data_IF_891014960795
#
_entry.id   IF_891014960795
#
_cell.length_a   1.000
_cell.length_b   1.000
_cell.length_c   1.000
_cell.angle_alpha   90.00
_cell.angle_beta   90.00
_cell.angle_gamma   90.00
#
_symmetry.space_group_name_H-M   'P 1'
#
loop_
_entity.id
_entity.type
_entity.pdbx_description
1 polymer ?
#
# COMPACT_ATOMS: atom_id res chain seq x y z
N UNK A 1 -8.33 -22.12 25.03
CA UNK A 1 -9.11 -21.30 26.04
C UNK A 1 -8.94 -19.99 25.86
N UNK A 2 -10.06 -19.81 25.29
CA UNK A 2 -9.81 -18.20 24.87
C UNK A 2 -9.63 -16.75 26.17
N UNK A 3 -8.55 -16.05 26.89
CA UNK A 3 -8.73 -15.76 27.36
C UNK A 3 -8.42 -14.14 27.07
N UNK A 4 -9.65 -13.37 27.76
CA UNK A 4 -9.67 -11.97 27.31
C UNK A 4 -8.82 -11.21 28.35
N UNK A 5 -7.98 -10.31 28.42
CA UNK A 5 -7.15 -9.59 29.30
C UNK A 5 -7.57 -8.50 29.12
N UNK A 6 -8.23 -8.14 29.87
CA UNK A 6 -8.73 -6.42 29.57
C UNK A 6 -8.03 -5.52 29.83
N UNK A 7 -7.26 -5.76 31.46
CA UNK A 7 -6.10 -4.94 31.43
C UNK A 7 -5.11 -4.88 31.18
N UNK A 8 -4.52 -5.77 30.09
CA UNK A 8 -3.77 -5.76 29.26
C UNK A 8 -4.07 -4.64 27.95
N UNK A 9 -5.36 -4.49 27.19
CA UNK A 9 -5.94 -3.72 26.76
C UNK A 9 -6.03 -1.92 27.60
N UNK A 10 -6.32 -2.15 28.50
CA UNK A 10 -6.64 -0.69 28.84
C UNK A 10 -4.80 0.05 29.77
N UNK A 11 -3.82 -1.05 29.95
CA UNK A 11 -2.96 -0.27 29.85
C UNK A 11 -2.44 0.35 28.15
N UNK A 12 -2.48 -0.91 27.56
CA UNK A 12 -2.18 -0.42 25.61
C UNK A 12 -2.82 1.05 25.07
N UNK A 13 -3.71 1.37 25.74
CA UNK A 13 -4.80 2.51 25.46
C UNK A 13 -4.44 3.66 26.44
N UNK A 14 -4.05 3.63 27.43
CA UNK A 14 -4.33 4.41 28.67
C UNK A 14 -5.48 4.58 29.04
N UNK A 15 -6.59 4.05 28.86
CA UNK A 15 -7.74 4.02 29.27
C UNK A 15 -8.65 3.36 30.59
N UNK A 16 -9.46 3.51 30.98
CA UNK A 16 -9.93 2.46 32.51
C UNK A 16 -10.85 2.44 32.17
N UNK A 17 -12.11 1.11 31.80
CA UNK A 17 -13.62 0.59 31.64
C UNK A 17 -13.90 0.54 33.33
N UNK A 18 -15.53 1.10 33.64
CA UNK A 18 -16.16 0.95 34.79
C UNK A 18 -16.74 0.00 34.81
N UNK A 19 -16.43 -0.59 35.67
CA UNK A 19 -16.52 -2.24 36.46
C UNK A 19 -18.04 -3.19 36.22
N UNK A 20 -18.85 -1.98 35.70
CA UNK A 20 -20.21 -2.23 35.06
C UNK A 20 -20.09 -2.85 33.56
N UNK A 21 -19.34 -2.31 32.72
CA UNK A 21 -19.18 -2.39 31.47
C UNK A 21 -18.05 -3.52 31.02
N UNK A 22 -16.95 -3.69 32.17
CA UNK A 22 -16.23 -4.76 32.37
C UNK A 22 -16.95 -6.33 32.65
N UNK A 23 -17.66 -5.85 33.46
CA UNK A 23 -18.50 -7.27 33.74
C UNK A 23 -19.63 -7.52 32.67
N UNK A 24 -20.25 -6.43 31.67
CA UNK A 24 -21.03 -6.95 30.95
C UNK A 24 -20.60 -7.03 29.24
N UNK A 25 -19.18 -6.78 28.90
CA UNK A 25 -17.95 -7.08 27.96
C UNK A 25 -17.66 -8.65 28.31
N UNK A 26 -17.42 -9.23 29.74
CA UNK A 26 -17.38 -10.40 29.75
C UNK A 26 -18.49 -11.68 29.88
N UNK A 27 -19.61 -11.30 30.16
CA UNK A 27 -20.96 -11.98 29.99
C UNK A 27 -20.98 -12.01 28.27
N UNK A 28 -21.19 -11.18 27.48
CA UNK A 28 -21.23 -10.99 26.48
C UNK A 28 -20.54 -11.88 25.66
N UNK A 29 -18.81 -12.10 25.98
CA UNK A 29 -17.99 -13.24 25.37
C UNK A 29 -18.42 -14.29 25.99
N UNK A 30 -18.85 -14.26 27.10
CA UNK A 30 -19.49 -16.34 27.67
C UNK A 30 -19.98 -16.80 26.44
N UNK A 31 -21.16 -15.89 26.50
CA UNK A 31 -22.67 -16.54 25.48
C UNK A 31 -22.27 -16.68 23.93
N UNK A 32 -20.99 -15.59 23.05
CA UNK A 32 -20.29 -15.93 22.35
C UNK A 32 -19.61 -17.66 21.88
N UNK A 33 -18.80 -17.40 23.16
CA UNK A 33 -18.03 -18.42 23.05
C UNK A 33 -18.52 -19.76 23.44
N UNK A 34 -20.02 -19.72 24.16
CA UNK A 34 -20.41 -21.12 24.44
C UNK A 34 -21.46 -21.51 23.11
N UNK A 35 -21.84 -20.29 22.30
CA UNK A 35 -22.26 -20.72 21.11
C UNK A 35 -21.42 -21.50 20.03
N UNK A 36 -20.45 -20.57 19.92
CA UNK A 36 -19.10 -21.20 18.74
C UNK A 36 -18.72 -22.45 19.57
N UNK A 37 -18.54 -22.91 20.45
CA UNK A 37 -18.72 -24.53 21.50
C UNK A 37 -19.51 -25.80 20.90
N UNK A 38 -21.00 -24.88 21.04
CA UNK A 38 -21.76 -25.71 20.41
C UNK A 38 -21.74 -25.81 18.40
N UNK A 39 -21.41 -24.31 18.24
CA UNK A 39 -21.67 -24.97 16.62
C UNK A 39 -20.24 -25.80 16.11
N UNK A 40 -19.16 -26.00 17.02
CA UNK A 40 -18.15 -26.94 16.90
C UNK A 40 -18.34 -28.17 17.17
N UNK A 41 -19.22 -28.85 18.25
CA UNK A 41 -19.70 -30.15 18.59
C UNK A 41 -20.79 -30.48 17.51
N UNK A 42 -21.30 -29.84 16.29
CA UNK A 42 -21.98 -30.11 15.83
C UNK A 42 -21.43 -30.72 14.46
N UNK A 43 -19.80 -31.18 14.05
CA UNK A 43 -19.40 -31.49 13.01
C UNK A 43 -18.94 -32.91 13.44
N UNK A 44 -18.84 -33.91 12.39
CA UNK A 44 -18.32 -35.27 12.96
C UNK A 44 -16.79 -35.06 13.19
N UNK A 45 -15.82 -35.68 13.78
CA UNK A 45 -14.87 -35.55 13.79
C UNK A 45 -14.26 -36.71 12.79
N UNK A 46 -13.65 -36.69 11.81
CA UNK A 46 -12.63 -37.49 10.64
C UNK A 46 -11.11 -36.99 11.68
N UNK A 47 -10.70 -38.62 11.92
CA UNK A 47 -9.18 -38.89 12.64
C UNK A 47 -8.28 -38.46 12.14
N UNK A 48 -7.28 -37.47 12.83
CA UNK A 48 -5.71 -37.39 12.96
C UNK A 48 -5.17 -37.19 11.82
N UNK A 49 -4.05 -36.50 12.21
CA UNK A 49 -3.07 -35.96 13.23
C UNK A 49 -1.70 -35.42 13.27
N UNK A 50 -1.15 -34.67 14.14
CA UNK A 50 0.21 -33.85 14.58
C UNK A 50 -0.17 -32.68 14.12
N UNK A 51 -0.39 -31.22 15.05
CA UNK A 51 0.43 -30.09 14.75
C UNK A 51 1.12 -29.98 16.35
N UNK A 52 2.58 -29.53 16.32
CA UNK A 52 3.28 -29.25 17.32
C UNK A 52 2.55 -28.19 17.92
N UNK A 53 3.29 -28.13 19.77
CA UNK A 53 2.77 -27.71 20.91
C UNK A 53 2.40 -25.55 20.67
N UNK A 54 3.65 -25.15 19.41
CA UNK A 54 4.13 -24.08 19.67
C UNK A 54 3.42 -22.99 18.52
N UNK A 55 1.63 -23.45 18.37
CA UNK A 55 0.69 -22.93 17.39
C UNK A 55 -0.39 -22.09 18.52
N UNK A 56 -0.45 -22.04 19.98
CA UNK A 56 -1.44 -21.65 20.47
C UNK A 56 -1.45 -19.96 21.62
N UNK A 57 -0.57 -19.21 21.07
CA UNK A 57 -0.60 -18.21 21.88
C UNK A 57 -0.71 -16.99 20.77
N UNK A 58 -2.10 -16.21 21.00
CA UNK A 58 -2.21 -14.76 20.67
C UNK A 58 -2.75 -14.53 19.57
N UNK A 59 -4.10 -14.95 19.75
CA UNK A 59 -5.14 -14.46 18.52
C UNK A 59 -5.49 -12.75 19.04
N UNK A 60 -4.98 -11.92 18.76
CA UNK A 60 -5.30 -10.38 18.95
C UNK A 60 -6.61 -9.50 18.16
N UNK A 61 -7.85 -9.29 18.96
CA UNK A 61 -9.21 -9.60 17.98
C UNK A 61 -9.29 -7.90 18.26
N UNK A 62 -9.00 -6.93 17.24
CA UNK A 62 -9.19 -5.50 17.27
C UNK A 62 -10.39 -5.44 16.71
N UNK A 63 -10.98 -4.46 17.65
CA UNK A 63 -12.50 -3.69 17.13
C UNK A 63 -12.49 -2.10 16.63
N UNK A 64 -13.07 -2.19 16.07
CA UNK A 64 -13.55 -0.45 14.80
C UNK A 64 -14.80 -0.08 15.20
N UNK A 65 -14.84 0.85 16.12
CA UNK A 65 -16.26 1.79 16.55
C UNK A 65 -16.85 2.41 15.01
N UNK A 66 -17.87 1.53 15.09
CA UNK A 66 -18.99 2.51 13.69
C UNK A 66 -19.55 3.29 14.34
N UNK A 67 -19.72 4.64 13.87
CA UNK A 67 -20.70 6.00 13.59
C UNK A 67 -21.45 5.99 13.34
N UNK A 68 -22.75 6.14 13.65
CA UNK A 68 -23.65 6.36 13.67
C UNK A 68 -24.88 6.29 14.49
N UNK A 69 -25.65 7.19 15.53
CA UNK A 69 -26.89 7.57 15.93
C UNK A 69 -27.08 8.97 16.35
N UNK A 70 -28.21 9.32 16.05
CA UNK A 70 -28.61 11.19 16.19
C UNK A 70 -28.53 11.45 17.39
N UNK A 71 -28.05 13.00 17.40
CA UNK A 71 -28.28 13.56 19.02
C UNK A 71 -29.24 13.83 19.30
N UNK A 72 -29.74 13.88 20.51
CA UNK A 72 -30.69 14.17 21.83
C UNK A 72 -30.72 15.61 22.04
N UNK A 73 -31.42 16.33 22.18
CA UNK A 73 -31.33 17.90 22.30
C UNK A 73 -31.21 17.69 24.21
N UNK A 74 -30.77 18.85 24.86
CA UNK A 74 -31.63 19.12 25.80
C UNK A 74 -31.41 20.73 25.83
N UNK A 75 -32.26 21.59 26.54
CA UNK A 75 -32.89 22.29 26.58
C UNK A 75 -32.32 23.31 27.89
N UNK A 76 -31.70 24.55 27.98
CA UNK A 76 -31.77 25.45 28.74
C UNK A 76 -31.89 26.89 28.25
N UNK A 77 -32.86 27.41 28.73
CA UNK A 77 -33.15 28.99 28.83
C UNK A 77 -33.93 29.70 30.44
N UNK A 78 -33.87 30.67 30.65
CA UNK A 78 -32.89 31.99 29.90
C UNK A 78 -32.45 32.77 30.42
N UNK A 79 -32.39 34.02 29.63
CA UNK A 79 -31.89 35.26 29.87
C UNK A 79 -30.87 35.81 30.99
N UNK A 80 -30.18 36.99 29.75
CA UNK A 80 -29.94 38.11 29.89
C UNK A 80 -29.21 39.01 28.54
N UNK A 81 -29.14 39.22 27.94
CA UNK A 81 -28.36 40.44 26.99
C UNK A 81 -27.97 41.49 27.43
N UNK A 82 -26.97 41.75 27.51
CA UNK A 82 -26.03 43.07 27.24
C UNK A 82 -24.81 43.73 26.86
N UNK A 83 -24.73 43.83 24.96
CA UNK A 83 -23.51 43.91 24.65
C UNK A 83 -22.09 44.92 25.14
N UNK A 84 -21.40 44.57 24.87
CA UNK A 84 -20.29 45.61 24.65
C UNK A 84 -19.23 45.20 23.95
N UNK A 85 -18.67 45.91 22.64
CA UNK A 85 -17.87 46.32 21.99
C UNK A 85 -16.46 45.46 22.33
N UNK A 86 -15.05 45.83 22.04
CA UNK A 86 -14.28 46.02 20.90
C UNK A 86 -13.49 44.99 20.31
N UNK A 87 -12.78 45.01 18.94
CA UNK A 87 -11.68 45.18 18.50
C UNK A 87 -10.25 43.92 18.68
N UNK A 88 -10.16 43.66 17.10
CA UNK A 88 -8.89 43.49 17.01
C UNK A 88 -8.41 42.00 16.83
N UNK A 89 -7.65 41.81 15.79
CA UNK A 89 -7.05 40.21 15.51
C UNK A 89 -5.51 40.04 16.11
N UNK A 90 -5.36 38.70 16.48
CA UNK A 90 -3.93 38.55 16.44
C UNK A 90 -3.29 37.81 15.45
N UNK A 91 -2.11 37.63 15.04
CA UNK A 91 -1.69 36.70 13.72
C UNK A 91 -0.83 35.69 14.22
N UNK A 92 -0.32 35.22 13.48
CA UNK A 92 0.31 33.67 13.12
C UNK A 92 1.70 33.67 14.32
N UNK A 93 1.51 32.53 15.13
CA UNK A 93 2.67 31.79 16.11
C UNK A 93 3.83 31.20 15.11
N UNK A 94 5.15 31.19 15.58
CA UNK A 94 6.37 30.75 14.94
C UNK A 94 6.34 29.45 16.02
N UNK A 95 7.84 28.61 15.96
CA UNK A 95 7.99 27.33 16.25
C UNK A 95 8.55 27.89 17.80
N UNK A 96 8.61 27.27 18.89
CA UNK A 96 8.81 27.59 20.13
C UNK A 96 10.66 26.98 20.34
N UNK A 97 11.52 27.52 20.87
CA UNK A 97 12.65 27.35 21.31
C UNK A 97 12.50 26.88 23.13
N UNK A 98 13.11 25.97 23.38
CA UNK A 98 13.23 25.26 25.02
C UNK A 98 14.32 26.12 25.52
N UNK A 99 14.43 26.41 26.66
CA UNK A 99 15.36 27.41 27.36
C UNK A 99 16.20 26.77 28.26
N UNK A 100 17.98 27.03 28.97
CA UNK A 100 18.71 26.62 29.65
C UNK A 100 18.47 27.40 31.00
N UNK A 101 18.71 27.09 31.92
CA UNK A 101 18.36 27.06 33.18
C UNK A 101 20.10 27.74 33.63
N UNK A 102 20.13 28.49 34.08
CA UNK A 102 21.31 28.71 34.81
C UNK A 102 21.70 28.18 36.28
N UNK A 103 22.97 28.06 37.09
CA UNK A 103 23.90 28.17 37.96
C UNK A 103 24.99 29.11 38.29
N UNK A 104 25.48 29.89 39.06
CA UNK A 104 26.28 31.13 39.87
C UNK A 104 27.29 31.23 40.03
N UNK A 105 28.26 31.25 39.51
CA UNK A 105 29.78 31.41 40.66
C UNK A 105 31.14 31.34 39.98
N UNK A 106 31.34 32.61 40.23
CA UNK A 106 33.22 33.56 40.66
C UNK A 106 33.67 33.46 40.13
N UNK A 107 34.13 34.54 39.19
CA UNK A 107 35.25 35.28 38.95
C UNK A 107 36.52 34.29 37.89
N UNK A 108 36.53 35.31 36.84
CA UNK A 108 37.86 36.14 36.62
C UNK A 108 38.64 34.93 36.12
N UNK A 109 39.17 35.38 34.05
CA UNK A 109 39.90 35.66 33.27
C UNK A 109 41.16 34.13 33.40
N UNK A 110 40.88 33.74 32.12
CA UNK A 110 41.84 34.03 31.08
C UNK A 110 41.90 32.24 29.90
N UNK A 111 42.05 32.94 28.47
CA UNK A 111 42.31 31.96 27.66
C UNK A 111 41.46 30.48 26.99
N UNK A 112 40.58 30.82 26.36
CA UNK A 112 40.32 30.02 24.91
C UNK A 112 41.69 29.05 24.93
N UNK A 113 40.45 27.79 24.86
CA UNK A 113 40.33 26.44 23.80
C UNK A 113 39.55 25.28 24.38
N UNK A 114 38.39 25.42 23.28
CA UNK A 114 36.91 25.02 22.84
C UNK A 114 37.93 24.16 21.51
N UNK A 115 37.54 22.73 21.85
CA UNK A 115 38.01 21.54 21.00
C UNK A 115 36.53 21.37 20.31
N UNK A 116 37.07 20.95 19.24
CA UNK A 116 36.21 20.58 18.17
C UNK A 116 34.70 20.01 18.07
N UNK A 117 33.81 21.21 16.92
CA UNK A 117 32.48 19.97 16.61
C UNK A 117 33.44 19.75 14.83
N UNK A 118 33.13 18.42 15.00
CA UNK A 118 33.02 17.91 13.19
C UNK A 118 32.30 18.48 12.57
N UNK A 119 32.37 19.47 11.76
CA UNK A 119 32.04 19.24 10.59
C UNK A 119 32.31 18.01 9.21
N UNK A 120 31.05 17.52 9.14
CA UNK A 120 31.03 16.76 8.19
C UNK A 120 31.50 17.18 6.36
N UNK A 121 33.09 17.58 6.11
CA UNK A 121 33.52 17.92 5.20
C UNK A 121 33.10 16.85 3.84
N UNK A 122 32.16 17.03 3.06
CA UNK A 122 31.94 16.60 1.86
C UNK A 122 33.07 16.98 0.62
N UNK A 123 33.35 15.80 0.15
CA UNK A 123 34.19 15.77 -0.89
C UNK A 123 35.50 16.41 -0.69
N UNK A 124 36.73 15.54 -1.50
CA UNK A 124 37.94 15.66 -1.87
C UNK A 124 38.60 14.50 -2.24
N UNK A 125 38.71 14.41 -3.94
CA UNK A 125 38.89 13.23 -4.57
C UNK A 125 38.78 13.27 -5.65
N UNK A 126 39.52 13.50 -6.46
CA UNK A 126 40.77 13.07 -6.90
C UNK A 126 41.92 14.89 -7.41
N UNK A 127 42.97 14.67 -6.85
CA UNK A 127 44.00 15.90 -7.21
C UNK A 127 45.15 14.63 -7.90
N UNK A 128 45.04 14.57 -9.63
CA UNK A 128 45.97 14.29 -10.39
C UNK A 128 47.19 14.87 -10.93
N UNK A 129 48.14 15.12 -10.46
CA UNK A 129 49.50 15.69 -10.59
C UNK A 129 49.59 16.16 -12.27
N UNK A 130 49.87 17.38 -12.19
CA UNK A 130 50.45 17.84 -13.71
C UNK A 130 51.77 17.56 -14.38
N UNK A 131 51.62 17.32 -15.79
CA UNK A 131 52.99 17.14 -16.37
C UNK A 131 52.99 17.67 -17.76
N UNK A 132 52.69 18.86 -18.54
CA UNK A 132 52.89 19.54 -19.72
C UNK A 132 52.49 19.03 -20.71
N UNK A 133 51.61 19.88 -21.79
CA UNK A 133 51.94 20.03 -23.45
C UNK A 133 50.93 20.48 -24.17
N UNK A 134 50.13 20.83 -24.73
CA UNK A 134 49.69 21.83 -25.90
C UNK A 134 48.09 21.89 -26.11
N UNK A 135 47.67 22.58 -26.46
CA UNK A 135 46.01 23.23 -26.91
C UNK A 135 45.26 22.06 -27.20
N UNK A 136 43.77 22.70 -26.87
CA UNK A 136 42.83 22.72 -27.50
C UNK A 136 42.11 21.60 -27.56
N UNK A 137 40.97 21.16 -25.99
CA UNK A 137 39.63 20.78 -26.57
C UNK A 137 38.95 21.04 -25.08
N UNK A 138 37.74 22.12 -25.38
CA UNK A 138 36.94 22.26 -24.31
C UNK A 138 36.62 21.36 -23.52
N UNK A 139 36.15 21.26 -22.15
CA UNK A 139 35.24 20.56 -21.27
C UNK A 139 33.90 19.46 -21.78
N UNK A 140 34.32 18.01 -22.62
CA UNK A 140 33.59 17.32 -22.61
C UNK A 140 32.90 16.52 -21.31
N UNK A 141 32.45 17.45 -20.33
CA UNK A 141 31.62 16.83 -19.51
C UNK A 141 30.47 17.86 -19.52
N UNK A 142 29.53 18.36 -20.47
CA UNK A 142 28.33 18.90 -20.56
C UNK A 142 27.44 17.97 -20.17
N UNK A 143 26.67 17.82 -18.57
CA UNK A 143 25.87 17.28 -18.13
C UNK A 143 24.77 17.52 -19.15
N UNK A 144 24.23 16.24 -19.78
CA UNK A 144 23.21 16.39 -20.84
C UNK A 144 21.90 16.70 -20.38
N UNK A 145 21.41 18.15 -20.03
CA UNK A 145 20.11 17.84 -19.57
C UNK A 145 18.90 17.54 -20.44
N UNK A 146 18.31 16.42 -20.16
CA UNK A 146 17.13 16.04 -20.77
C UNK A 146 15.70 16.56 -20.53
N UNK A 147 14.61 16.34 -21.56
CA UNK A 147 13.38 16.89 -21.46
C UNK A 147 12.48 15.43 -21.50
N UNK A 148 11.78 15.21 -20.85
CA UNK A 148 11.15 14.31 -20.61
C UNK A 148 9.32 14.76 -20.46
N UNK A 149 8.46 14.83 -21.59
CA UNK A 149 7.38 15.60 -21.64
C UNK A 149 7.16 16.67 -21.31
N UNK A 150 6.93 17.03 -19.99
CA UNK A 150 6.67 18.92 -19.91
C UNK A 150 7.97 19.21 -18.83
N UNK A 151 8.66 17.83 -18.41
CA UNK A 151 9.66 18.37 -17.52
C UNK A 151 11.19 18.37 -18.36
N UNK A 152 11.37 19.75 -18.30
CA UNK A 152 12.72 20.22 -18.74
C UNK A 152 13.99 20.53 -17.63
N UNK A 153 14.86 20.76 -18.31
CA UNK A 153 16.30 20.55 -17.43
C UNK A 153 16.56 19.60 -16.57
N UNK A 154 16.10 18.23 -16.60
CA UNK A 154 16.13 17.01 -16.05
C UNK A 154 17.61 16.22 -16.08
N UNK A 155 18.25 15.87 -15.13
CA UNK A 155 19.40 14.63 -15.16
C UNK A 155 18.82 13.72 -14.73
N UNK A 156 19.28 12.50 -15.13
CA UNK A 156 19.56 11.20 -14.45
C UNK A 156 20.16 11.03 -13.75
N UNK A 157 19.82 10.99 -11.91
CA UNK A 157 20.87 10.74 -11.35
C UNK A 157 21.42 9.20 -10.96
N UNK A 158 22.67 8.40 -11.41
CA UNK A 158 22.69 7.25 -10.66
C UNK A 158 23.41 6.82 -9.96
N UNK A 159 23.20 5.64 -9.06
CA UNK A 159 23.46 5.30 -8.26
C UNK A 159 24.41 3.87 -7.97
N UNK A 160 26.03 3.80 -7.83
CA UNK A 160 26.63 3.11 -7.14
C UNK A 160 25.87 1.51 -7.88
N UNK A 161 24.91 1.33 -6.96
CA UNK A 161 23.80 0.30 -6.44
C UNK A 161 22.67 0.20 -7.83
N UNK A 162 22.84 -1.04 -8.31
CA UNK A 162 22.16 -1.16 -9.87
C UNK A 162 21.17 -2.28 -9.32
N UNK A 163 19.88 -2.53 -10.41
CA UNK A 163 19.24 -3.43 -10.22
C UNK A 163 19.97 -5.21 -9.62
N UNK A 164 20.53 -5.48 -10.08
CA UNK A 164 20.92 -6.71 -10.24
C UNK A 164 21.66 -6.95 -8.92
N UNK A 165 22.36 -5.87 -8.62
CA UNK A 165 22.84 -5.79 -6.94
C UNK A 165 21.77 -6.26 -5.65
N UNK A 166 20.39 -5.52 -6.15
CA UNK A 166 19.51 -5.55 -5.36
C UNK A 166 18.97 -6.82 -5.29
N UNK A 167 18.70 -7.39 -6.74
CA UNK A 167 17.78 -8.75 -7.15
C UNK A 167 19.37 -10.19 -6.48
N UNK A 168 20.38 -10.40 -6.25
CA UNK A 168 20.96 -10.71 -5.74
C UNK A 168 21.17 -10.87 -4.20
N UNK A 169 21.20 -9.54 -3.43
CA UNK A 169 20.68 -9.41 -1.96
C UNK A 169 18.97 -10.05 -1.49
N UNK A 170 18.01 -9.77 -2.60
CA UNK A 170 17.08 -10.33 -1.89
C UNK A 170 16.73 -11.84 -2.96
N UNK A 171 17.44 -12.18 -3.73
CA UNK A 171 17.30 -13.74 -4.21
C UNK A 171 16.44 -14.10 -4.73
N UNK A 172 15.67 -12.87 -5.62
CA UNK A 172 14.76 -12.97 -6.38
C UNK A 172 14.58 -11.82 -7.46
N UNK A 173 13.88 -11.97 -8.44
CA UNK A 173 14.19 -11.23 -9.65
C UNK A 173 12.76 -10.29 -9.45
N UNK A 174 12.91 -9.08 -9.74
CA UNK A 174 11.56 -7.62 -9.86
C UNK A 174 10.99 -7.48 -11.05
N UNK A 175 9.89 -7.86 -11.13
CA UNK A 175 8.99 -8.04 -12.07
C UNK A 175 7.68 -7.44 -11.72
N UNK A 176 6.63 -6.77 -12.59
CA UNK A 176 5.12 -6.38 -12.63
C UNK A 176 4.18 -7.69 -12.80
N UNK A 177 3.37 -7.89 -12.05
CA UNK A 177 2.29 -8.93 -12.29
C UNK A 177 0.85 -7.74 -12.13
N UNK A 178 0.56 -7.90 -13.34
CA UNK A 178 -0.06 -6.72 -14.20
C UNK A 178 -1.94 -7.08 -14.11
N UNK A 179 -2.27 -7.91 -12.53
CA UNK A 179 -3.70 -8.35 -12.78
C UNK A 179 -4.96 -7.35 -13.45
N UNK A 180 -5.35 -7.81 -14.63
CA UNK A 180 -7.04 -7.02 -14.96
C UNK A 180 -8.19 -7.89 -15.25
N UNK A 181 -8.89 -6.91 -15.05
CA UNK A 181 -10.25 -7.57 -15.44
C UNK A 181 -11.51 -6.97 -14.62
N UNK A 182 -12.69 -7.57 -15.05
CA UNK A 182 -13.95 -6.95 -14.36
C UNK A 182 -14.27 -6.81 -13.00
N UNK A 183 -14.85 -5.40 -12.46
CA UNK A 183 -15.08 -5.07 -10.70
C UNK A 183 -15.72 -6.40 -10.90
N UNK A 184 -15.01 -7.33 -9.66
CA UNK A 184 -15.94 -8.97 -9.06
C UNK A 184 -15.57 -10.17 -9.41
N UNK A 185 -14.50 -9.65 -10.67
CA UNK A 185 -13.75 -10.88 -10.93
C UNK A 185 -12.68 -11.56 -9.89
N UNK A 186 -12.45 -11.18 -8.86
CA UNK A 186 -11.64 -11.47 -8.16
C UNK A 186 -9.89 -11.19 -8.12
N UNK A 187 -9.34 -10.25 -8.40
CA UNK A 187 -8.31 -9.50 -9.01
C UNK A 187 -7.72 -9.26 -7.25
N UNK A 188 -8.88 -8.46 -6.34
CA UNK A 188 -7.81 -8.52 -5.27
C UNK A 188 -7.84 -9.65 -4.15
N UNK A 189 -8.48 -10.70 -4.39
CA UNK A 189 -8.53 -11.63 -3.66
C UNK A 189 -7.50 -12.21 -4.22
N UNK A 190 -7.03 -12.68 -5.65
CA UNK A 190 -5.60 -13.35 -6.13
C UNK A 190 -4.74 -12.79 -5.70
N UNK A 191 -4.28 -11.09 -5.48
CA UNK A 191 -3.58 -10.62 -5.47
C UNK A 191 -3.25 -10.65 -4.30
N UNK A 192 -4.23 -10.88 -3.01
CA UNK A 192 -3.98 -11.58 -1.71
C UNK A 192 -3.39 -12.82 -1.08
N UNK A 193 -3.91 -13.69 -2.57
CA UNK A 193 -3.59 -14.97 -2.39
C UNK A 193 -2.20 -15.31 -2.24
N UNK A 194 -2.25 -14.59 -3.46
CA UNK A 194 -0.19 -14.18 -4.48
C UNK A 194 0.52 -13.40 -3.40
N UNK A 195 0.51 -12.35 -2.83
CA UNK A 195 1.44 -12.04 -2.31
C UNK A 195 1.57 -12.87 -0.95
N UNK A 196 0.44 -13.52 -0.20
CA UNK A 196 0.54 -14.64 1.11
C UNK A 196 1.89 -15.24 0.37
N UNK A 197 1.11 -16.45 -0.65
CA UNK A 197 2.17 -17.20 -1.37
C UNK A 197 3.62 -17.01 -1.39
N UNK A 198 3.74 -15.89 -2.27
CA UNK A 198 5.15 -15.53 -1.87
C UNK A 198 6.24 -15.47 -0.82
N UNK A 199 5.32 -14.61 0.09
CA UNK A 199 5.70 -14.14 1.16
C UNK A 199 6.38 -15.64 1.95
N UNK A 200 5.57 -16.79 2.01
CA UNK A 200 5.64 -18.28 2.49
C UNK A 200 6.66 -18.87 1.88
N UNK A 201 6.98 -18.38 0.74
CA UNK A 201 8.46 -18.55 0.16
C UNK A 201 9.43 -17.94 0.43
N UNK A 202 9.70 -16.59 1.22
CA UNK A 202 10.50 -16.14 1.39
C UNK A 202 10.89 -14.92 0.43
N UNK A 203 9.82 -14.71 -0.51
CA UNK A 203 10.23 -13.47 -1.55
C UNK A 203 8.80 -12.70 -1.21
N UNK A 204 10.10 -11.32 -1.45
CA UNK A 204 9.45 -9.58 -1.24
C UNK A 204 8.37 -9.61 -2.34
N UNK A 205 7.32 -8.94 -1.88
CA UNK A 205 6.06 -9.25 -2.60
C UNK A 205 5.42 -7.47 -2.08
N UNK A 206 5.12 -6.24 -3.11
CA UNK A 206 3.83 -5.61 -2.83
C UNK A 206 2.82 -5.43 -3.49
N UNK A 207 1.90 -5.28 -2.88
CA UNK A 207 0.55 -5.61 -3.73
C UNK A 207 0.00 -3.68 -3.98
N UNK A 208 0.37 -3.65 -5.24
CA UNK A 208 -0.64 -2.20 -5.43
C UNK A 208 -2.11 -2.57 -5.57
N UNK A 209 -3.45 -2.52 -5.12
CA UNK A 209 -4.79 -2.39 -5.62
C UNK A 209 -5.23 -1.07 -5.47
N UNK A 210 -5.88 -0.59 -7.03
CA UNK A 210 -6.63 0.15 -7.33
C UNK A 210 -7.25 1.31 -6.24
N UNK A 211 -8.06 0.41 -5.54
CA UNK A 211 -8.60 1.37 -4.01
C UNK A 211 -7.67 1.74 -3.46
N UNK A 212 -6.88 0.94 -2.69
CA UNK A 212 -5.94 1.51 -2.02
C UNK A 212 -5.09 2.54 -2.45
N UNK A 213 -4.91 2.90 -3.99
CA UNK A 213 -3.53 3.82 -4.18
C UNK A 213 -5.04 5.21 -4.40
N UNK A 214 -5.65 4.98 -4.09
CA UNK A 214 -6.71 6.28 -4.75
C UNK A 214 -7.28 6.78 -3.49
N UNK A 215 -6.81 6.36 -2.29
CA UNK A 215 -6.70 6.93 -0.66
C UNK A 215 -5.90 7.92 -0.97
N UNK A 216 -4.37 8.04 -1.45
CA UNK A 216 -3.18 8.42 -1.09
C UNK A 216 -2.49 8.84 -2.89
N UNK A 217 -1.92 7.98 -3.42
CA UNK A 217 -1.38 8.99 -4.82
C UNK A 217 -2.06 8.80 -5.57
N UNK A 218 -3.17 8.69 -5.88
CA UNK A 218 -4.45 8.73 -7.11
C UNK A 218 -5.73 9.32 -6.35
N UNK A 219 -5.57 9.95 -5.24
CA UNK A 219 -6.55 10.87 -4.51
C UNK A 219 -7.49 11.60 -5.41
N UNK A 220 -6.42 12.30 -6.31
CA UNK A 220 -7.23 13.53 -6.79
C UNK A 220 -8.05 13.05 -8.16
N UNK A 221 -7.90 11.74 -8.54
CA UNK A 221 -8.67 11.42 -10.14
C UNK A 221 -9.53 10.94 -9.16
N UNK A 222 -10.91 11.09 -10.65
CA UNK A 222 -12.07 10.85 -10.72
C UNK A 222 -11.89 9.57 -11.08
N UNK A 223 -13.09 9.04 -12.00
CA UNK A 223 -13.57 7.79 -12.37
C UNK A 223 -13.64 8.39 -13.98
N UNK A 224 -13.51 9.21 -14.54
CA UNK A 224 -13.37 9.56 -15.73
C UNK A 224 -12.35 8.55 -16.82
N UNK A 225 -12.34 8.62 -18.12
CA UNK A 225 -11.80 7.99 -18.84
C UNK A 225 -10.31 8.66 -18.90
N UNK A 226 -10.51 9.96 -18.92
CA UNK A 226 -8.59 10.42 -18.90
C UNK A 226 -8.28 9.95 -17.45
N UNK A 227 -8.79 10.48 -16.22
CA UNK A 227 -8.48 10.40 -14.94
C UNK A 227 -8.07 8.64 -14.68
N UNK A 228 -8.69 7.70 -15.54
CA UNK A 228 -8.55 6.44 -15.54
C UNK A 228 -7.30 6.05 -16.04
N UNK A 229 -6.82 6.84 -17.43
CA UNK A 229 -5.52 6.97 -18.04
C UNK A 229 -4.40 7.44 -17.16
N UNK A 230 -4.48 8.36 -16.28
CA UNK A 230 -3.98 9.06 -15.60
C UNK A 230 -3.69 7.79 -14.56
N UNK A 231 -4.33 7.18 -13.83
CA UNK A 231 -4.54 6.25 -12.70
C UNK A 231 -3.67 5.18 -12.93
N UNK A 232 -4.00 4.57 -14.33
CA UNK A 232 -3.21 3.21 -14.90
C UNK A 232 -1.88 4.11 -14.92
N UNK A 233 -1.12 5.26 -15.64
CA UNK A 233 -0.35 5.59 -15.98
C UNK A 233 0.80 5.78 -14.82
N UNK A 234 0.35 6.43 -13.88
CA UNK A 234 1.16 6.57 -12.29
C UNK A 234 1.13 4.96 -11.57
N UNK A 235 0.90 4.49 -11.71
CA UNK A 235 0.25 3.30 -10.96
C UNK A 235 1.84 2.15 -12.20
N UNK A 236 1.77 2.48 -13.33
CA UNK A 236 2.68 2.07 -14.12
C UNK A 236 4.04 2.07 -13.58
N UNK A 237 4.40 3.39 -13.48
CA UNK A 237 5.65 3.84 -12.70
C UNK A 237 5.87 3.51 -11.63
N UNK A 238 4.78 3.93 -10.52
CA UNK A 238 4.88 3.73 -9.34
C UNK A 238 5.56 1.35 -9.52
N UNK A 239 5.20 0.68 -9.91
CA UNK A 239 5.36 -0.48 -10.56
C UNK A 239 6.48 -0.65 -11.27
N UNK A 240 7.08 0.09 -12.02
CA UNK A 240 8.21 -0.16 -12.46
C UNK A 240 9.21 0.79 -11.46
N UNK A 241 9.05 1.02 -10.18
CA UNK A 241 9.95 1.11 -9.32
C UNK A 241 9.73 0.12 -8.32
N UNK A 242 8.97 -0.28 -8.40
CA UNK A 242 9.11 -1.91 -7.72
C UNK A 242 9.76 -2.52 -8.14
N UNK A 243 9.79 -3.31 -9.09
CA UNK A 243 10.54 -3.86 -9.73
C UNK A 243 12.06 -3.92 -10.36
N UNK A 244 12.09 -2.73 -10.38
CA UNK A 244 13.77 -1.85 -10.78
C UNK A 244 14.31 -2.08 -9.02
N UNK A 245 13.40 -2.02 -8.05
CA UNK A 245 13.82 -2.01 -6.27
C UNK A 245 14.60 -3.72 -6.54
N UNK A 246 14.14 -4.28 -7.90
CA UNK A 246 14.08 -6.57 -7.14
C UNK A 246 12.81 -6.66 -6.26
N UNK A 247 11.75 -5.75 -6.68
CA UNK A 247 10.71 -6.56 -5.42
C UNK A 247 9.63 -7.20 -6.87
N UNK A 248 9.07 -8.15 -6.21
CA UNK A 248 7.56 -8.71 -7.28
C UNK A 248 6.56 -7.86 -6.68
N UNK A 249 6.54 -6.74 -8.23
CA UNK A 249 5.02 -5.62 -7.63
C UNK A 249 3.71 -6.74 -8.21
N UNK A 250 3.03 -6.56 -7.50
CA UNK A 250 1.31 -7.10 -7.80
C UNK A 250 0.51 -5.72 -7.69
N UNK A 251 -0.15 -5.49 -9.07
CA UNK A 251 -0.71 -4.62 -9.80
C UNK A 251 -2.15 -5.03 -9.92
N UNK A 252 -3.10 -4.85 -9.22
CA UNK A 252 -4.59 -5.42 -9.07
C UNK A 252 -5.56 -4.39 -9.41
N UNK A 253 -5.63 -3.81 -10.88
CA UNK A 253 -6.82 -2.80 -11.24
C UNK A 253 -8.02 -3.70 -12.17
N UNK A 254 -8.86 -2.34 -12.39
CA UNK A 254 -9.64 -2.58 -13.66
C UNK A 254 -8.60 -3.14 -14.83
N UNK A 255 -8.55 -1.64 -15.05
CA UNK A 255 -7.05 -1.41 -16.06
C UNK A 255 -7.77 -1.70 -17.16
N UNK A 256 -9.45 -0.37 -17.52
CA UNK A 256 -9.79 -1.33 -18.74
C UNK A 256 -9.54 -1.47 -20.27
N UNK A 257 -8.68 -0.20 -20.42
CA UNK A 257 -8.33 0.62 -21.81
C UNK A 257 -7.28 -0.80 -22.02
N UNK A 258 -7.12 -1.43 -23.28
CA UNK A 258 -5.94 -1.87 -23.67
C UNK A 258 -4.51 -1.07 -24.22
N UNK A 259 -4.77 0.11 -24.43
CA UNK A 259 -3.92 0.97 -24.60
C UNK A 259 -3.08 1.55 -23.58
N UNK A 260 -3.81 1.68 -22.67
CA UNK A 260 -3.26 1.83 -20.97
C UNK A 260 -2.35 0.89 -19.99
N UNK A 261 -2.85 -0.46 -20.66
CA UNK A 261 -2.27 -1.64 -20.35
C UNK A 261 -0.56 -1.64 -21.11
N UNK A 262 -0.84 -2.23 -22.62
CA UNK A 262 0.28 -1.71 -23.39
C UNK A 262 1.40 -0.49 -23.08
N UNK A 263 1.08 0.41 -22.54
CA UNK A 263 1.43 1.64 -22.51
C UNK A 263 2.52 1.63 -21.57
N UNK A 264 2.30 0.46 -20.15
CA UNK A 264 3.08 0.13 -18.74
C UNK A 264 3.44 -0.84 -19.27
N UNK A 265 3.34 -1.83 -19.64
CA UNK A 265 4.02 -2.50 -20.45
C UNK A 265 5.47 -2.16 -21.35
N UNK A 266 5.15 -1.16 -22.03
CA UNK A 266 6.16 -1.00 -22.79
C UNK A 266 7.25 -0.16 -21.82
N UNK A 267 6.93 0.34 -20.80
CA UNK A 267 7.87 1.17 -19.60
C UNK A 267 8.50 -0.36 -19.17
N UNK A 268 8.80 -1.09 -19.03
CA UNK A 268 9.89 -1.98 -18.81
C UNK A 268 10.13 -3.01 -19.69
N UNK A 269 11.46 -3.79 -19.04
CA UNK A 269 12.34 -4.17 -20.17
C UNK A 269 11.47 -5.63 -20.40
N UNK A 270 11.38 -6.50 -21.37
CA UNK A 270 10.95 -7.18 -22.23
C UNK A 270 11.36 -8.64 -21.13
N UNK A 271 9.44 -9.22 -21.36
CA UNK A 271 9.69 -10.20 -19.42
C UNK A 271 9.34 -10.19 -18.43
N UNK A 272 9.43 -8.46 -17.89
CA UNK A 272 9.39 -8.30 -16.52
C UNK A 272 8.17 -7.63 -16.37
N UNK A 273 7.19 -7.72 -17.34
CA UNK A 273 5.84 -7.29 -17.16
C UNK A 273 4.98 -8.74 -17.66
N UNK A 274 4.14 -8.92 -16.72
CA UNK A 274 3.37 -10.22 -16.47
C UNK A 274 1.94 -9.76 -16.76
N UNK A 275 1.13 -9.59 -17.55
CA UNK A 275 -0.20 -9.69 -17.93
C UNK A 275 -1.38 -10.83 -17.18
N UNK A 276 -1.87 -10.64 -16.09
CA UNK A 276 -2.86 -11.64 -15.64
C UNK A 276 -4.38 -11.36 -15.94
N UNK A 277 -5.02 -11.89 -17.02
CA UNK A 277 -6.00 -11.54 -17.17
C UNK A 277 -7.14 -12.80 -15.95
N UNK A 278 -8.10 -12.00 -15.13
CA UNK A 278 -9.15 -12.81 -14.64
C UNK A 278 -10.29 -12.78 -15.43
N UNK A 279 -10.54 -13.39 -16.53
CA UNK A 279 -11.69 -13.87 -17.38
C UNK A 279 -12.61 -14.43 -16.84
N UNK A 280 -13.73 -13.35 -16.08
CA UNK A 280 -14.97 -13.76 -15.68
C UNK A 280 -16.08 -13.26 -16.29
N UNK A 281 -16.97 -13.64 -17.01
CA UNK A 281 -17.83 -12.82 -17.35
C UNK A 281 -18.64 -12.03 -16.88
N UNK A 282 -19.29 -11.28 -17.33
CA UNK A 282 -20.12 -9.45 -16.92
C UNK A 282 -21.60 -10.43 -15.77
N UNK A 283 -21.65 -11.11 -16.45
CA UNK A 283 -23.07 -11.52 -15.20
C UNK A 283 -22.56 -12.42 -14.12
N UNK A 284 -21.61 -13.15 -14.13
CA UNK A 284 -20.88 -13.64 -12.50
C UNK A 284 -20.51 -12.56 -11.84
N UNK A 285 -19.80 -11.63 -11.95
CA UNK A 285 -19.42 -10.74 -11.25
C UNK A 285 -20.75 -9.50 -10.85
N UNK A 286 -21.13 -9.52 -11.89
CA UNK A 286 -22.93 -9.08 -11.21
C UNK A 286 -23.56 -9.68 -10.29
N UNK A 287 -23.64 -10.82 -10.23
CA UNK A 287 -24.34 -11.95 -9.30
C UNK A 287 -23.61 -11.98 -8.48
N UNK A 288 -21.79 -11.44 -8.30
CA UNK A 288 -20.79 -11.34 -6.98
C UNK A 288 -21.48 -10.36 -6.22
N UNK A 289 -21.48 -8.92 -6.57
CA UNK A 289 -21.56 -7.21 -6.56
C UNK A 289 -21.15 -7.44 -5.13
N UNK A 290 -20.09 -7.72 -4.59
CA UNK A 290 -19.34 -7.82 -3.26
C UNK A 290 -19.79 -6.42 -2.76
N UNK A 291 -19.59 -5.40 -3.39
CA UNK A 291 -19.31 -4.00 -2.61
C UNK A 291 -20.78 -2.93 -3.57
N UNK A 292 -21.59 -4.10 -3.95
CA UNK A 292 -23.22 -3.32 -4.11
C UNK A 292 -22.80 -2.47 -5.63
N UNK A 293 -21.84 -2.46 -6.20
CA UNK A 293 -21.76 -1.64 -7.36
C UNK A 293 -22.85 -1.43 -8.39
N UNK A 294 -22.86 -2.48 -8.83
CA UNK A 294 -22.84 -2.81 -10.11
C UNK A 294 -24.52 -3.05 -10.37
N UNK A 295 -25.20 -3.18 -8.56
CA UNK A 295 -26.82 -2.37 -8.70
C UNK A 295 -26.73 -0.79 -8.48
N UNK A 296 -26.01 -0.70 -7.63
CA UNK A 296 -25.46 1.26 -8.16
C UNK A 296 -26.15 1.94 -9.93
N UNK A 297 -24.83 0.75 -10.39
CA UNK A 297 -24.70 1.50 -12.29
C UNK A 297 -25.95 1.57 -12.85
N UNK A 298 -26.49 -0.23 -12.25
CA UNK A 298 -27.65 -0.13 -13.12
C UNK A 298 -28.98 0.45 -12.92
N UNK A 299 -28.62 0.96 -11.79
CA UNK A 299 -29.59 1.88 -11.22
C UNK A 299 -29.90 3.52 -11.66
N UNK A 300 -28.36 3.60 -11.94
CA UNK A 300 -28.15 5.00 -12.82
C UNK A 300 -27.53 5.70 -12.14
N UNK A 301 -27.19 5.23 -10.84
CA UNK A 301 -26.66 6.49 -9.74
C UNK A 301 -24.25 6.64 -9.91
N UNK A 302 -24.16 5.67 -10.88
CA UNK A 302 -23.04 5.69 -10.96
C UNK A 302 -23.07 5.12 -12.79
N UNK A 303 -22.18 6.50 -13.14
CA UNK A 303 -22.00 6.73 -14.61
C UNK A 303 -20.63 6.12 -14.73
N UNK A 304 -20.43 5.73 -16.31
CA UNK A 304 -19.22 5.32 -16.85
C UNK A 304 -18.79 3.93 -16.33
N UNK A 305 -19.39 3.23 -15.58
CA UNK A 305 -19.15 1.73 -15.03
C UNK A 305 -18.19 0.75 -16.01
N UNK A 306 -17.14 0.47 -15.16
CA UNK A 306 -17.24 -0.94 -16.80
C UNK A 306 -17.74 -1.55 -16.38
N UNK A 307 -18.13 -2.49 -17.68
CA UNK A 307 -18.65 -3.21 -18.28
C UNK A 307 -20.36 -3.03 -18.39
N UNK A 308 -20.82 -1.71 -18.08
CA UNK A 308 -22.27 -1.76 -18.16
C UNK A 308 -22.58 -0.46 -18.45
N UNK A 309 -21.60 0.74 -18.52
CA UNK A 309 -21.66 1.97 -19.77
C UNK A 309 -20.51 2.60 -20.19
N UNK A 310 -19.43 1.91 -19.36
CA UNK A 310 -17.98 1.68 -19.95
C UNK A 310 -17.37 0.62 -20.22
N UNK A 311 -16.30 0.67 -21.70
CA UNK A 311 -16.33 -0.56 -22.15
C UNK A 311 -15.06 -1.32 -21.26
N UNK A 312 -14.80 -2.61 -21.32
CA UNK A 312 -14.02 -3.16 -20.78
C UNK A 312 -12.72 -3.74 -21.89
N UNK A 313 -11.90 -3.50 -22.59
CA UNK A 313 -10.93 -4.24 -23.57
C UNK A 313 -10.40 -5.72 -23.16
N UNK A 314 -10.48 -6.73 -23.16
CA UNK A 314 -10.14 -8.06 -22.62
C UNK A 314 -8.46 -7.57 -23.20
N UNK A 315 -6.98 -8.50 -22.51
CA UNK A 315 -6.06 -8.36 -23.41
C UNK A 315 -6.25 -9.71 -24.41
N UNK A 316 -5.36 -9.14 -25.81
CA UNK A 316 -5.41 -10.36 -26.90
C UNK A 316 -4.17 -10.98 -26.93
N UNK A 317 -3.22 -10.82 -26.22
CA UNK A 317 -1.66 -11.92 -25.71
C UNK A 317 -1.48 -11.71 -24.48
N UNK A 318 -2.06 -11.75 -23.41
CA UNK A 318 -2.03 -11.65 -22.06
C UNK A 318 -0.79 -12.74 -21.78
N UNK A 319 -0.28 -12.83 -20.41
CA UNK A 319 0.77 -13.56 -20.18
C UNK A 319 0.12 -14.92 -19.55
N UNK A 320 -0.95 -14.86 -18.44
CA UNK A 320 -1.50 -16.13 -17.95
C UNK A 320 -3.55 -15.27 -17.80
N UNK A 321 -3.75 -16.11 -17.96
CA UNK A 321 -5.45 -16.31 -17.81
C UNK A 321 -5.80 -17.02 -17.01
N UNK A 322 -6.76 -16.46 -16.20
CA UNK A 322 -7.11 -17.16 -14.92
C UNK A 322 -8.76 -17.02 -15.51
N UNK A 323 -8.97 -18.26 -15.85
CA UNK A 323 -10.72 -19.01 -16.25
C UNK A 323 -11.52 -19.41 -15.42
N UNK A 324 -12.76 -18.65 -15.59
CA UNK A 324 -14.47 -19.29 -14.72
C UNK A 324 -14.94 -19.78 -15.74
N UNK A 325 -14.61 -21.38 -16.00
CA UNK A 325 -15.32 -22.04 -16.78
C UNK A 325 -16.38 -23.50 -15.90
N UNK A 326 -17.54 -23.56 -16.76
CA UNK A 326 -18.19 -24.25 -16.12
C UNK A 326 -18.96 -24.27 -14.93
N UNK A 327 -18.77 -23.26 -14.54
CA UNK A 327 -19.17 -22.62 -13.06
C UNK A 327 -18.71 -22.71 -11.59
N UNK A 328 -17.14 -23.40 -11.69
CA UNK A 328 -16.18 -24.04 -10.96
C UNK A 328 -15.19 -23.00 -10.71
N UNK A 329 -15.12 -21.86 -10.38
CA UNK A 329 -14.05 -20.97 -10.03
C UNK A 329 -12.95 -21.41 -9.15
N UNK A 330 -11.95 -21.98 -10.01
CA UNK A 330 -10.75 -22.22 -9.00
C UNK A 330 -10.28 -21.30 -7.76
N UNK A 331 -10.15 -21.88 -6.72
CA UNK A 331 -10.12 -21.28 -5.39
C UNK A 331 -8.78 -19.95 -5.41
N UNK A 332 -9.20 -19.04 -5.13
CA UNK A 332 -7.59 -18.31 -4.70
C UNK A 332 -6.46 -18.46 -4.96
N UNK A 333 -6.24 -19.39 -3.64
CA UNK A 333 -5.15 -20.12 -3.56
C UNK A 333 -4.49 -20.83 -5.13
N UNK A 334 -5.03 -21.81 -6.07
CA UNK A 334 -4.99 -22.36 -6.77
C UNK A 334 -4.85 -21.23 -7.87
N UNK A 335 -4.92 -20.50 -7.96
CA UNK A 335 -4.72 -19.36 -9.17
C UNK A 335 -3.46 -18.52 -9.04
N UNK A 336 -3.47 -18.33 -7.83
CA UNK A 336 -2.20 -17.52 -6.67
C UNK A 336 -1.25 -19.00 -7.30
N UNK A 337 -0.86 -19.90 -6.94
CA UNK A 337 -0.31 -21.41 -7.59
C UNK A 337 -0.15 -21.24 -8.99
N UNK A 338 -0.66 -21.07 -9.81
CA UNK A 338 -0.74 -20.95 -10.87
C UNK A 338 -0.16 -19.44 -11.75
N UNK A 339 0.22 -18.78 -11.24
CA UNK A 339 0.75 -17.44 -11.11
C UNK A 339 2.36 -17.73 -10.71
N UNK A 340 2.40 -18.10 -9.46
CA UNK A 340 3.82 -18.62 -8.62
C UNK A 340 4.74 -19.69 -9.76
N UNK A 341 4.08 -20.63 -9.94
CA UNK A 341 4.55 -21.53 -11.51
C UNK A 341 5.05 -20.92 -12.65
N UNK A 342 4.16 -19.77 -13.15
CA UNK A 342 4.89 -19.06 -14.06
C UNK A 342 6.42 -18.50 -13.66
N UNK A 343 6.08 -17.48 -12.46
CA UNK A 343 7.12 -16.93 -12.11
C UNK A 343 8.14 -17.96 -11.49
N UNK A 344 8.20 -18.97 -10.90
CA UNK A 344 9.24 -20.71 -10.89
C UNK A 344 10.00 -20.98 -12.62
N UNK A 345 8.96 -21.08 -13.67
CA UNK A 345 9.53 -21.09 -14.87
C UNK A 345 10.45 -20.39 -15.71
N UNK A 346 10.03 -18.89 -14.85
CA UNK A 346 10.71 -17.61 -15.37
C UNK A 346 11.95 -17.54 -15.08
N UNK A 347 12.26 -18.03 -13.81
CA UNK A 347 13.32 -17.49 -13.54
C UNK A 347 13.37 -16.24 -12.02
N UNK A 348 12.15 -15.88 -11.90
CA UNK A 348 11.59 -14.55 -11.00
C UNK A 348 12.13 -14.88 -9.78
N UNK A 349 11.61 -15.94 -9.24
CA UNK A 349 12.13 -16.62 -7.73
C UNK A 349 13.32 -16.88 -7.54
N UNK A 350 14.48 -16.76 -8.14
CA UNK A 350 15.75 -16.87 -8.17
C UNK A 350 16.33 -15.67 -8.67
N UNK A 351 17.93 -15.35 -8.02
CA UNK A 351 18.62 -14.28 -8.60
C UNK A 351 20.25 -14.70 -8.75
#
# INVERSE_FOLDING_TARGET
VIKINLEKEEKKKNFQFQPTTKRRIKSRFTGIIEKLFKAIRRFPLAKTTSLSPALLESTTVVFKKKANANPLQWKASPGLGVGLETTSSPPLLSFSQLPLGNLSGGTSVNSLKTRGLFLVKAMEGSRTASLNGHAGNADKNASLLSSVGNSTNIQWHECSLNKNDRQKLLKQKGCVIWITGLSGSGKSTVACALGGSLYRRGKLSYVLDGDNVRHGLNRDLSFKAEDRAENIRRIGEVAKLFADAGVICIASLISPYRRDRDACRAMLPAGDFIEVFMDVPLQVCEARDSKGLYKLARAGNIKGFTGIDDPYEPPLNCEIVLTHEGGVCASPCEMAEEVISYLEDKGFLEA
#
